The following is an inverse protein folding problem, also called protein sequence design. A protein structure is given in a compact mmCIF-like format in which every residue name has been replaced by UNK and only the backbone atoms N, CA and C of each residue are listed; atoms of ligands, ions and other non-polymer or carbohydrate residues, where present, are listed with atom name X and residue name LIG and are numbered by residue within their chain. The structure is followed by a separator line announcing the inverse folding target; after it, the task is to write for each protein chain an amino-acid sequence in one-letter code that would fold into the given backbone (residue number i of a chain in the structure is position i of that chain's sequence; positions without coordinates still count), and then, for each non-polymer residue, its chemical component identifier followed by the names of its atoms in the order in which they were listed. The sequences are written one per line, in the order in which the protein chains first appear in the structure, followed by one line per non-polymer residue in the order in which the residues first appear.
data_IF_517526741902
#
_entry.id   IF_517526741902
#
_cell.length_a   1.000
_cell.length_b   1.000
_cell.length_c   1.000
_cell.angle_alpha   90.00
_cell.angle_beta   90.00
_cell.angle_gamma   90.00
#
_symmetry.space_group_name_H-M   'P 1'
#
loop_
_entity.id
_entity.type
_entity.pdbx_description
1 polymer ?
#
# COMPACT_ATOMS: atom_id res chain seq x y z
N UNK A 1 2.97 -46.64 25.85
CA UNK A 1 3.48 -45.79 26.81
C UNK A 1 4.36 -44.45 25.54
N UNK A 2 3.46 -43.40 25.32
CA UNK A 2 3.38 -42.35 24.83
C UNK A 2 4.35 -41.48 24.74
N UNK A 3 5.07 -41.14 23.89
CA UNK A 3 5.98 -39.87 24.18
C UNK A 3 5.44 -38.80 23.92
N UNK A 4 4.87 -37.74 24.67
CA UNK A 4 4.83 -36.26 24.65
C UNK A 4 5.54 -35.61 24.43
N UNK A 5 6.25 -35.20 22.61
CA UNK A 5 7.14 -34.41 22.62
C UNK A 5 6.51 -32.51 22.64
N UNK A 6 7.05 -32.06 23.63
CA UNK A 6 7.04 -30.58 24.23
C UNK A 6 7.38 -29.87 23.20
N UNK A 7 6.56 -29.49 22.16
CA UNK A 7 6.95 -28.17 20.72
C UNK A 7 7.28 -27.03 21.52
N UNK A 8 8.45 -26.69 21.97
CA UNK A 8 8.66 -25.22 22.39
C UNK A 8 8.19 -24.32 21.03
N UNK A 9 7.32 -23.40 21.51
CA UNK A 9 6.88 -22.24 20.67
C UNK A 9 7.42 -21.11 20.97
N UNK A 10 8.72 -21.21 20.48
CA UNK A 10 9.52 -19.43 20.60
C UNK A 10 8.83 -18.66 19.80
N UNK A 11 7.71 -17.82 20.69
CA UNK A 11 7.34 -16.11 20.18
C UNK A 11 8.26 -15.27 20.07
N UNK A 12 8.85 -15.34 18.74
CA UNK A 12 9.76 -14.38 18.11
C UNK A 12 8.47 -13.04 18.65
N UNK A 13 8.92 -12.32 19.67
CA UNK A 13 8.22 -10.29 19.55
C UNK A 13 8.96 -10.13 19.04
N UNK A 14 8.95 -9.55 17.66
CA UNK A 14 9.09 -8.83 16.99
C UNK A 14 9.09 -7.30 17.46
N UNK A 15 10.09 -6.93 18.03
CA UNK A 15 9.47 -5.31 18.63
C UNK A 15 9.00 -4.58 17.57
N UNK A 16 7.81 -3.79 17.46
CA UNK A 16 7.49 -3.20 16.50
C UNK A 16 7.76 -2.06 16.98
N UNK A 17 8.45 -1.06 15.80
CA UNK A 17 8.61 0.26 16.27
C UNK A 17 7.37 1.04 16.74
N UNK A 18 7.62 2.21 17.06
CA UNK A 18 6.82 3.24 17.40
C UNK A 18 5.39 3.41 16.29
N UNK A 19 4.60 3.51 16.29
CA UNK A 19 3.94 3.80 15.07
C UNK A 19 4.08 5.13 14.51
N UNK A 20 4.14 5.25 12.93
CA UNK A 20 4.14 6.40 12.08
C UNK A 20 3.09 7.02 12.59
N UNK A 21 4.10 8.60 12.50
CA UNK A 21 2.60 9.75 12.93
C UNK A 21 3.38 10.64 11.22
N UNK A 22 2.29 11.02 10.84
CA UNK A 22 2.39 11.57 9.14
C UNK A 22 1.98 13.07 9.80
N UNK A 23 2.11 13.51 10.91
CA UNK A 23 1.94 14.96 11.29
C UNK A 23 2.50 14.98 12.84
N UNK A 24 3.25 15.26 12.94
CA UNK A 24 4.04 15.65 14.17
C UNK A 24 3.51 17.03 15.05
N UNK A 25 2.53 17.93 14.34
CA UNK A 25 2.02 19.27 14.51
C UNK A 25 0.27 19.45 13.98
N UNK A 26 -0.11 20.30 14.37
CA UNK A 26 -1.43 20.56 14.19
C UNK A 26 -1.47 20.49 12.48
N UNK A 27 -2.63 19.82 12.37
CA UNK A 27 -2.88 19.86 10.76
C UNK A 27 -3.50 21.11 10.01
N UNK A 28 -3.28 21.60 9.23
CA UNK A 28 -3.88 22.84 8.82
C UNK A 28 -5.50 23.34 8.69
N UNK A 29 -6.26 24.06 9.29
CA UNK A 29 -7.56 24.31 9.35
C UNK A 29 -7.94 24.36 7.58
N UNK A 30 -6.83 24.81 6.77
CA UNK A 30 -7.66 24.11 5.13
C UNK A 30 -7.81 22.79 4.60
N UNK A 31 -7.83 22.20 5.75
CA UNK A 31 -7.95 20.60 5.03
C UNK A 31 -9.33 20.42 6.27
N UNK A 32 -10.28 20.16 5.48
CA UNK A 32 -12.00 19.68 6.38
C UNK A 32 -11.62 19.21 7.76
N UNK A 33 -12.15 19.07 8.94
CA UNK A 33 -12.33 18.56 10.12
C UNK A 33 -12.31 17.29 10.01
N UNK A 34 -13.13 15.99 9.05
CA UNK A 34 -13.08 15.29 9.43
C UNK A 34 -11.68 14.38 8.23
N UNK A 35 -11.36 15.30 7.61
CA UNK A 35 -10.02 14.81 7.06
C UNK A 35 -8.66 14.61 8.21
N UNK A 36 -8.35 16.07 8.57
CA UNK A 36 -7.97 16.08 10.03
C UNK A 36 -8.38 15.43 10.80
N UNK A 37 -8.91 14.68 11.21
CA UNK A 37 -9.02 13.58 12.17
C UNK A 37 -8.82 11.99 11.51
N UNK A 38 -8.99 11.90 10.28
CA UNK A 38 -8.40 10.98 10.01
C UNK A 38 -6.52 10.84 9.21
N UNK A 39 -6.09 11.57 8.85
CA UNK A 39 -4.73 12.15 8.27
C UNK A 39 -4.60 12.16 10.04
N UNK A 40 -4.72 12.64 11.23
CA UNK A 40 -4.40 12.25 12.47
C UNK A 40 -3.95 10.89 13.04
N UNK A 41 -4.49 9.68 11.96
CA UNK A 41 -4.63 8.34 12.75
C UNK A 41 -2.87 7.57 12.22
N UNK A 42 -2.21 7.31 13.51
CA UNK A 42 -1.43 6.31 13.68
C UNK A 42 -0.84 5.67 12.62
N UNK A 43 0.13 5.03 11.93
CA UNK A 43 0.65 4.29 10.94
C UNK A 43 1.41 3.30 11.45
N UNK A 44 1.09 1.98 12.04
CA UNK A 44 1.34 0.98 12.00
C UNK A 44 2.98 0.01 11.51
N UNK A 45 3.48 1.54 10.48
CA UNK A 45 5.11 0.76 10.04
C UNK A 45 6.15 1.55 10.69
N UNK A 46 7.16 1.35 10.62
CA UNK A 46 8.45 1.55 11.25
C UNK A 46 8.81 3.43 10.53
N UNK A 47 8.30 3.41 8.61
CA UNK A 47 8.05 4.32 8.25
C UNK A 47 7.20 4.51 7.07
N UNK A 48 6.82 5.59 6.30
CA UNK A 48 6.01 5.75 5.31
C UNK A 48 7.28 6.65 4.42
N UNK A 49 6.90 5.91 2.84
CA UNK A 49 7.75 6.10 2.06
C UNK A 49 6.66 6.83 0.89
N UNK A 50 6.88 7.71 0.14
CA UNK A 50 6.61 8.22 -0.95
C UNK A 50 7.02 7.29 -2.34
N UNK A 51 6.04 7.57 -3.01
CA UNK A 51 6.37 6.87 -5.08
C UNK A 51 7.35 7.47 -5.17
N UNK A 52 7.38 8.98 -5.05
CA UNK A 52 8.78 9.60 -5.43
C UNK A 52 10.45 9.56 -4.48
N UNK A 53 10.27 8.66 -3.44
CA UNK A 53 10.89 8.39 -2.82
C UNK A 53 11.63 7.23 -2.66
N UNK A 54 10.66 5.93 -3.40
CA UNK A 54 10.86 5.07 -3.59
C UNK A 54 11.44 4.72 -5.32
N UNK A 55 10.89 5.42 -6.11
CA UNK A 55 11.52 5.75 -7.90
C UNK A 55 12.69 6.60 -7.53
N UNK A 56 13.06 7.43 -6.73
CA UNK A 56 13.93 8.17 -6.70
C UNK A 56 15.40 7.27 -5.56
N UNK A 57 15.10 5.95 -5.77
CA UNK A 57 15.90 5.03 -4.34
C UNK A 57 16.40 5.58 -3.62
N UNK A 58 15.68 6.62 -2.66
CA UNK A 58 15.85 7.21 -1.47
C UNK A 58 15.83 6.44 -0.75
N UNK A 59 14.34 5.69 -0.53
CA UNK A 59 14.36 4.65 0.67
C UNK A 59 15.61 3.84 0.62
N UNK A 60 16.66 3.24 -0.37
CA UNK A 60 17.16 1.76 0.01
C UNK A 60 18.56 2.36 1.06
N UNK A 61 18.53 3.49 1.48
CA UNK A 61 19.52 4.17 2.78
C UNK A 61 19.71 3.32 3.60
N UNK A 62 19.02 2.29 3.81
CA UNK A 62 18.87 1.22 5.19
C UNK A 62 17.69 -0.29 5.36
N UNK A 63 17.96 -1.23 6.05
CA UNK A 63 17.48 -2.18 6.10
C UNK A 63 15.96 -2.14 6.08
N UNK A 64 15.29 -2.22 4.62
CA UNK A 64 13.81 -1.70 4.60
C UNK A 64 13.00 -3.10 5.03
N UNK A 65 13.16 -3.64 3.77
CA UNK A 65 12.08 -4.94 3.48
C UNK A 65 11.36 -5.88 4.62
N UNK A 66 12.36 -6.24 5.65
CA UNK A 66 12.43 -7.10 6.22
C UNK A 66 11.49 -6.55 7.31
N UNK A 67 11.64 -5.69 7.75
CA UNK A 67 10.97 -5.13 9.11
C UNK A 67 9.03 -4.74 8.52
N UNK A 68 9.62 -4.12 7.14
CA UNK A 68 8.72 -3.05 6.50
C UNK A 68 7.49 -3.96 5.87
N UNK A 69 7.67 -5.15 5.45
CA UNK A 69 6.52 -6.06 4.24
C UNK A 69 6.12 -6.79 5.75
N UNK A 70 5.92 -7.68 6.55
CA UNK A 70 5.04 -8.38 7.51
C UNK A 70 3.79 -7.02 8.10
N UNK A 71 2.54 -7.82 8.56
CA UNK A 71 1.62 -7.19 9.37
C UNK A 71 2.33 -6.44 10.71
N UNK A 72 1.81 -5.20 11.28
CA UNK A 72 0.75 -4.52 11.16
C UNK A 72 0.46 -3.96 10.24
N UNK A 73 1.88 -3.49 9.29
CA UNK A 73 2.49 -2.19 8.43
C UNK A 73 1.13 -2.15 7.32
N UNK A 74 1.05 -3.06 6.29
CA UNK A 74 -0.22 -3.61 5.49
C UNK A 74 -1.13 -3.05 5.69
N UNK A 75 -1.83 -3.64 6.84
CA UNK A 75 -3.30 -3.46 7.24
C UNK A 75 -3.50 -1.98 7.38
N UNK A 76 -2.71 -1.54 8.40
CA UNK A 76 -2.67 -0.26 9.04
C UNK A 76 -2.59 0.66 7.62
N UNK A 77 -1.65 0.74 6.58
CA UNK A 77 -2.01 1.62 5.55
C UNK A 77 -3.25 1.14 4.42
N UNK A 78 -3.97 0.17 4.59
CA UNK A 78 -5.11 0.11 3.71
C UNK A 78 -5.93 0.71 4.20
N UNK A 79 -6.27 0.57 5.88
CA UNK A 79 -7.38 1.49 6.99
C UNK A 79 -7.21 2.56 6.77
N UNK A 80 -5.65 3.58 6.88
CA UNK A 80 -5.56 4.60 6.43
C UNK A 80 -5.99 5.41 5.00
N UNK A 81 -5.72 4.38 4.38
CA UNK A 81 -5.83 4.99 2.88
C UNK A 81 -7.70 4.75 2.93
N UNK A 82 -8.20 3.64 3.39
CA UNK A 82 -10.01 3.69 3.26
C UNK A 82 -10.44 5.27 4.24
N UNK A 83 -9.41 5.36 5.63
CA UNK A 83 -10.30 6.65 6.50
C UNK A 83 -10.15 7.78 5.25
N UNK A 84 -9.53 7.94 4.86
CA UNK A 84 -9.13 9.70 3.97
C UNK A 84 -9.82 9.11 2.31
N UNK A 85 -10.38 8.19 2.14
CA UNK A 85 -11.35 7.99 0.48
C UNK A 85 -12.77 8.29 1.24
N UNK A 86 -13.57 8.55 2.73
CA UNK A 86 -14.67 9.19 3.18
C UNK A 86 -14.54 10.65 3.85
N UNK A 87 -13.87 11.01 4.34
CA UNK A 87 -13.53 11.93 4.90
C UNK A 87 -12.48 13.07 4.74
N UNK A 88 -11.70 13.36 3.55
CA UNK A 88 -10.72 13.96 2.61
C UNK A 88 -11.34 14.98 1.32
N UNK A 89 -12.49 14.24 0.76
CA UNK A 89 -12.82 14.67 -0.78
C UNK A 89 -11.64 15.23 -1.46
N UNK A 90 -12.07 15.39 -2.90
CA UNK A 90 -10.94 15.75 -3.99
C UNK A 90 -10.18 17.15 -4.06
N UNK A 91 -10.05 17.91 -2.70
CA UNK A 91 -9.12 18.90 -2.36
C UNK A 91 -7.82 18.62 -2.59
N UNK A 92 -6.87 19.48 -3.45
CA UNK A 92 -5.34 19.00 -3.07
C UNK A 92 -4.17 20.03 -2.35
N UNK A 93 -3.38 19.20 -1.88
CA UNK A 93 -2.56 20.01 -0.29
C UNK A 93 -1.59 19.20 -0.81
N UNK A 94 -0.28 19.91 -0.51
CA UNK A 94 1.18 19.44 -0.21
C UNK A 94 1.12 18.73 0.94
N UNK A 95 1.48 17.52 1.00
CA UNK A 95 1.73 16.27 1.93
C UNK A 95 3.14 16.46 2.53
N UNK A 96 4.40 16.50 1.77
CA UNK A 96 5.19 16.78 2.07
C UNK A 96 5.77 18.18 1.40
N UNK A 97 7.24 18.53 2.30
CA UNK A 97 7.35 19.91 2.14
C UNK A 97 8.65 19.83 1.34
N UNK A 98 9.18 18.19 0.86
CA UNK A 98 10.62 17.91 -0.56
C UNK A 98 9.52 17.86 -1.75
N UNK A 99 8.19 17.36 -1.47
CA UNK A 99 7.63 17.07 -2.77
C UNK A 99 6.98 18.07 -3.42
N UNK A 100 7.15 18.86 -4.93
CA UNK A 100 6.22 20.12 -5.14
C UNK A 100 4.99 19.68 -5.92
N UNK A 101 4.26 18.26 -5.85
CA UNK A 101 3.08 18.15 -6.01
C UNK A 101 2.28 18.11 -5.24
N UNK A 102 0.76 18.79 -5.35
CA UNK A 102 -0.15 18.79 -5.04
C UNK A 102 -0.57 17.88 -5.55
N UNK A 103 -1.59 16.80 -4.20
CA UNK A 103 -2.15 15.98 -4.62
C UNK A 103 -3.60 15.61 -3.57
N UNK A 104 -4.53 15.06 -3.63
CA UNK A 104 -5.38 14.80 -2.84
C UNK A 104 -5.10 13.65 -1.78
N UNK A 105 -5.71 13.99 -0.57
CA UNK A 105 -5.60 13.03 0.92
C UNK A 105 -5.73 11.57 0.09
N UNK A 106 -6.34 10.96 -0.85
CA UNK A 106 -6.36 9.87 -1.46
C UNK A 106 -5.11 9.18 -2.39
N UNK A 107 -4.76 10.44 -3.16
CA UNK A 107 -4.10 10.33 -4.28
C UNK A 107 -2.75 10.07 -3.33
N UNK A 108 -2.39 10.40 -2.41
CA UNK A 108 -1.45 10.68 -1.69
C UNK A 108 -1.29 9.17 -0.87
N UNK A 109 -2.29 9.16 -0.12
CA UNK A 109 -2.21 7.32 0.62
C UNK A 109 -2.10 6.20 -0.46
N UNK A 110 -2.70 6.63 -1.65
CA UNK A 110 -2.38 5.72 -2.18
C UNK A 110 -1.06 5.18 -2.80
N UNK A 111 -0.51 6.38 -3.63
CA UNK A 111 0.85 6.42 -3.13
C UNK A 111 2.22 5.66 -1.92
N UNK A 112 1.46 6.00 -0.68
CA UNK A 112 2.19 5.35 0.10
C UNK A 112 2.34 3.53 0.06
N UNK A 113 0.81 3.27 -0.25
CA UNK A 113 0.68 1.78 -0.15
C UNK A 113 1.30 1.28 -1.47
N UNK A 114 1.05 1.77 -2.21
CA UNK A 114 1.85 1.50 -3.47
C UNK A 114 3.55 1.53 -3.61
N UNK A 115 3.91 2.18 -2.48
CA UNK A 115 5.68 2.32 -2.04
C UNK A 115 5.61 1.55 -1.31
N UNK A 116 4.69 0.56 -0.55
CA UNK A 116 4.77 -0.57 0.46
C UNK A 116 4.78 -1.83 -1.05
N UNK A 117 4.07 -2.13 -1.89
CA UNK A 117 3.94 -2.80 -2.59
C UNK A 117 5.13 -3.43 -3.56
N UNK A 118 6.03 -2.05 -3.72
CA UNK A 118 7.02 -2.03 -4.52
C UNK A 118 7.87 -2.28 -3.31
N UNK A 119 7.96 -1.91 -2.23
CA UNK A 119 9.47 -2.61 -1.45
C UNK A 119 9.55 -3.70 -0.61
N UNK A 120 7.94 -4.38 -0.44
CA UNK A 120 8.17 -5.55 -0.57
C UNK A 120 7.71 -6.48 -1.52
N UNK A 121 7.85 -5.88 -2.95
CA UNK A 121 8.11 -6.79 -4.30
C UNK A 121 8.91 -8.22 -3.93
N UNK A 122 9.06 -9.35 -4.14
CA UNK A 122 9.79 -10.55 -3.69
C UNK A 122 9.44 -11.52 -4.60
N UNK A 123 10.87 -12.37 -4.93
CA UNK A 123 10.46 -13.72 -5.72
C UNK A 123 11.27 -14.66 -4.32
N UNK A 124 11.54 -15.69 -5.18
CA UNK A 124 11.96 -16.90 -4.29
C UNK A 124 13.55 -16.88 -3.87
N UNK A 125 13.99 -15.89 -4.41
CA UNK A 125 15.22 -15.46 -3.67
C UNK A 125 15.73 -14.06 -3.05
N UNK A 126 14.09 -13.62 -2.69
CA UNK A 126 13.91 -12.49 -1.56
C UNK A 126 13.58 -11.47 -2.12
N UNK A 127 14.27 -10.13 -1.79
CA UNK A 127 13.29 -8.83 -1.58
C UNK A 127 14.01 -8.17 -3.49
N UNK A 128 13.10 -7.59 -4.30
CA UNK A 128 13.00 -7.94 -5.74
C UNK A 128 14.18 -6.33 -5.82
N UNK A 129 13.29 -5.15 -4.68
CA UNK A 129 13.88 -3.57 -5.43
C UNK A 129 15.45 -3.55 -5.04
N UNK A 130 16.08 -4.04 -3.65
CA UNK A 130 16.94 -4.34 -3.16
C UNK A 130 18.49 -4.97 -4.43
N UNK A 131 17.36 -6.24 -4.87
CA UNK A 131 18.17 -6.67 -5.92
C UNK A 131 18.36 -6.45 -7.00
N UNK A 132 17.76 -5.66 -7.71
CA UNK A 132 17.09 -4.89 -8.57
C UNK A 132 18.73 -3.71 -8.88
N UNK A 133 18.58 -3.08 -7.45
CA UNK A 133 19.21 -2.14 -7.25
C UNK A 133 20.83 -2.47 -7.00
N UNK A 134 21.20 -3.46 -6.56
CA UNK A 134 22.19 -3.89 -6.59
C UNK A 134 23.00 -4.66 -7.77
N UNK A 135 22.24 -4.80 -9.09
CA UNK A 135 22.63 -5.34 -10.34
C UNK A 135 22.40 -7.09 -10.28
N UNK A 136 22.09 -7.76 -8.95
CA UNK A 136 22.12 -8.99 -8.76
C UNK A 136 21.05 -9.47 -9.69
N UNK A 137 20.16 -9.18 -10.08
CA UNK A 137 19.01 -9.46 -10.73
C UNK A 137 18.54 -8.47 -12.24
N UNK A 138 18.94 -9.18 -13.48
CA UNK A 138 18.81 -9.14 -14.49
C UNK A 138 17.68 -8.69 -14.97
N UNK A 139 17.10 -7.62 -15.93
CA UNK A 139 16.10 -7.27 -16.63
C UNK A 139 14.63 -8.11 -17.15
N UNK A 140 15.13 -9.75 -17.26
CA UNK A 140 14.62 -10.99 -17.61
C UNK A 140 14.22 -11.62 -16.33
N UNK A 141 14.50 -11.45 -15.23
CA UNK A 141 14.61 -12.10 -13.76
C UNK A 141 12.96 -11.49 -13.65
N UNK A 142 12.11 -12.19 -12.63
CA UNK A 142 10.84 -12.14 -11.78
C UNK A 142 10.76 -11.14 -11.25
N UNK A 143 11.93 -10.67 -10.16
CA UNK A 143 11.99 -8.94 -10.00
C UNK A 143 11.63 -8.21 -10.87
N UNK A 144 12.27 -8.35 -12.12
CA UNK A 144 12.02 -7.04 -12.83
C UNK A 144 11.21 -6.90 -13.65
N UNK A 145 10.39 -7.78 -13.85
CA UNK A 145 9.36 -8.52 -14.27
C UNK A 145 8.03 -8.07 -13.80
N UNK A 146 7.93 -8.52 -12.57
CA UNK A 146 6.94 -7.75 -11.63
C UNK A 146 7.01 -6.76 -10.89
N UNK A 147 8.51 -5.84 -10.90
CA UNK A 147 8.46 -4.39 -11.21
C UNK A 147 8.06 -3.55 -11.56
N UNK A 148 8.58 -3.97 -13.32
CA UNK A 148 8.12 -3.16 -14.34
C UNK A 148 6.61 -3.48 -14.34
N UNK A 149 5.43 -4.70 -13.77
CA UNK A 149 4.49 -4.48 -13.84
C UNK A 149 3.82 -3.47 -12.88
N UNK A 150 4.16 -3.75 -11.93
CA UNK A 150 4.01 -2.41 -10.80
C UNK A 150 3.68 -0.94 -10.99
N UNK A 151 5.24 -0.87 -12.53
CA UNK A 151 5.02 0.77 -12.47
C UNK A 151 3.53 0.87 -13.13
N UNK A 152 3.64 0.21 -13.94
CA UNK A 152 2.02 0.02 -14.56
C UNK A 152 0.47 0.06 -13.54
N UNK A 153 1.22 -0.24 -12.80
CA UNK A 153 -0.11 0.21 -11.81
C UNK A 153 -0.79 1.77 -11.74
N UNK A 154 -2.63 1.89 -12.05
CA UNK A 154 -2.95 2.84 -12.32
C UNK A 154 -4.06 2.54 -11.28
N UNK A 155 -4.79 3.59 -10.89
CA UNK A 155 -6.97 3.46 -10.61
C UNK A 155 -7.80 2.93 -11.48
N UNK A 156 -7.03 2.94 -12.93
CA UNK A 156 -7.68 2.52 -14.06
C UNK A 156 -6.97 0.86 -14.66
N UNK A 157 -8.02 -0.03 -15.08
CA UNK A 157 -7.43 -1.22 -15.89
C UNK A 157 -6.32 -0.04 -16.70
N UNK A 158 -4.52 -0.55 -16.61
CA UNK A 158 -3.67 -0.35 -17.88
C UNK A 158 -4.33 0.23 -19.06
N UNK A 159 -3.89 0.94 -20.01
CA UNK A 159 -3.85 1.34 -21.12
C UNK A 159 -3.79 -0.33 -22.08
N UNK A 160 -4.08 -0.88 -23.36
CA UNK A 160 -3.70 -1.76 -23.92
C UNK A 160 -2.33 -1.72 -24.17
N UNK A 161 -1.76 -0.83 -25.02
CA UNK A 161 -0.76 -0.44 -25.57
C UNK A 161 0.32 -0.87 -24.23
N UNK A 162 0.12 -0.29 -22.86
CA UNK A 162 0.80 -0.80 -21.25
C UNK A 162 0.99 -2.62 -21.33
N UNK A 163 -0.30 -3.08 -21.52
CA UNK A 163 -0.16 -4.69 -21.59
C UNK A 163 0.55 -5.23 -22.77
N UNK A 164 -0.01 -4.58 -24.53
CA UNK A 164 0.91 -5.14 -24.86
C UNK A 164 2.74 -5.02 -24.67
N UNK A 165 3.11 -3.81 -24.37
CA UNK A 165 4.41 -3.65 -24.19
C UNK A 165 5.14 -4.24 -23.24
N UNK A 166 3.86 -4.79 -22.39
CA UNK A 166 4.78 -5.58 -21.30
C UNK A 166 4.61 -7.31 -21.92
N UNK A 167 3.80 -7.93 -22.59
CA UNK A 167 3.65 -8.70 -23.18
C UNK A 167 4.67 -9.27 -23.72
N UNK A 168 5.44 -8.10 -24.71
CA UNK A 168 6.22 -8.07 -25.53
C UNK A 168 7.60 -8.10 -24.36
N UNK A 169 7.53 -7.65 -23.43
CA UNK A 169 9.27 -8.18 -22.40
C UNK A 169 8.76 -9.47 -22.07
N UNK A 170 8.16 -9.36 -22.30
CA UNK A 170 7.82 -11.34 -21.72
C UNK A 170 8.22 -12.32 -22.32
N UNK A 171 7.47 -11.96 -24.00
CA UNK A 171 8.04 -12.89 -24.78
C UNK A 171 9.55 -12.75 -25.56
N UNK A 172 10.15 -11.31 -24.93
CA UNK A 172 12.03 -11.17 -25.25
C UNK A 172 12.49 -12.08 -24.18
N UNK A 173 12.06 -11.55 -22.66
CA UNK A 173 12.74 -12.77 -22.16
C UNK A 173 12.07 -14.24 -22.07
N UNK A 174 11.43 -14.74 -22.92
CA UNK A 174 11.11 -16.41 -23.30
C UNK A 174 10.19 -16.99 -21.53
N UNK A 175 8.97 -15.75 -21.72
CA UNK A 175 8.10 -15.96 -19.91
C UNK A 175 7.48 -17.31 -21.24
N UNK A 176 6.75 -18.12 -19.91
CA UNK A 176 6.09 -19.07 -20.85
C UNK A 176 4.63 -18.19 -20.62
N UNK A 177 3.28 -18.59 -21.88
CA UNK A 177 2.23 -17.52 -21.36
C UNK A 177 1.11 -17.97 -20.63
N UNK A 178 1.51 -18.89 -19.79
CA UNK A 178 0.76 -19.68 -18.81
C UNK A 178 1.57 -19.61 -17.26
N UNK A 179 2.76 -18.80 -17.56
CA UNK A 179 3.15 -18.31 -16.31
C UNK A 179 2.12 -17.30 -15.44
N UNK A 180 2.04 -17.02 -13.85
CA UNK A 180 1.66 -16.12 -13.34
C UNK A 180 2.26 -14.68 -14.02
N UNK A 181 3.11 -14.58 -14.42
CA UNK A 181 3.82 -13.19 -14.54
C UNK A 181 3.05 -12.77 -15.69
N UNK A 182 2.20 -13.40 -17.14
CA UNK A 182 1.31 -13.15 -18.14
C UNK A 182 0.29 -12.46 -17.44
N UNK A 183 -0.23 -13.01 -16.35
CA UNK A 183 -1.51 -12.14 -15.62
C UNK A 183 -0.80 -11.10 -14.67
N UNK A 184 0.48 -10.95 -14.07
CA UNK A 184 0.56 -10.29 -12.86
C UNK A 184 0.24 -9.00 -13.21
N UNK A 185 0.32 -7.82 -14.31
CA UNK A 185 -0.35 -6.78 -14.77
C UNK A 185 -1.90 -6.77 -14.43
N UNK A 186 -2.55 -7.75 -14.68
CA UNK A 186 -4.01 -7.71 -14.60
C UNK A 186 -4.57 -8.16 -13.25
N UNK A 187 -3.59 -9.61 -12.51
CA UNK A 187 -3.85 -9.55 -11.25
C UNK A 187 -3.12 -8.62 -10.15
N UNK A 188 -2.48 -8.16 -10.21
CA UNK A 188 -2.21 -6.82 -9.46
C UNK A 188 -3.35 -5.25 -9.42
N UNK A 189 -3.42 -5.40 -10.33
CA UNK A 189 -4.55 -4.35 -10.63
C UNK A 189 -5.75 -4.87 -9.99
N UNK A 190 -6.50 -6.14 -10.13
CA UNK A 190 -7.62 -6.81 -9.26
C UNK A 190 -7.33 -6.63 -8.25
N UNK A 191 -5.86 -6.83 -7.25
CA UNK A 191 -5.79 -7.47 -5.94
C UNK A 191 -6.18 -5.84 -5.52
N UNK A 192 -5.59 -4.87 -5.71
CA UNK A 192 -5.83 -3.44 -5.75
C UNK A 192 -7.38 -3.21 -5.74
N UNK A 193 -7.98 -3.31 -6.51
CA UNK A 193 -9.25 -2.83 -6.91
C UNK A 193 -10.59 -3.86 -5.93
N UNK A 194 -9.99 -4.91 -5.66
CA UNK A 194 -11.18 -6.10 -4.71
C UNK A 194 -10.71 -4.88 -3.22
N UNK A 195 -9.33 -4.58 -3.07
CA UNK A 195 -8.82 -4.24 -1.84
C UNK A 195 -9.77 -2.83 -1.37
N UNK A 196 -9.57 -1.93 -2.70
CA UNK A 196 -10.38 -0.73 -2.40
C UNK A 196 -12.24 -1.08 -2.57
N UNK A 197 -12.82 -2.17 -3.20
CA UNK A 197 -14.37 -2.56 -3.52
C UNK A 197 -14.08 -2.91 -1.37
N UNK A 198 -14.00 -3.48 -1.32
CA UNK A 198 -13.49 -4.12 0.30
C UNK A 198 -13.55 -2.56 1.21
N UNK A 199 -12.84 -1.92 1.26
CA UNK A 199 -12.33 -0.63 2.05
C UNK A 199 -14.17 0.37 1.42
N UNK A 200 -14.21 0.46 0.31
CA UNK A 200 -15.43 1.46 0.35
C UNK A 200 -16.39 1.26 0.52
N UNK A 201 -17.00 -0.42 0.85
CA UNK A 201 -17.97 -1.42 1.19
C UNK A 201 -18.12 -1.34 2.79
N UNK A 202 -17.20 -1.22 3.60
CA UNK A 202 -16.57 -1.08 4.76
C UNK A 202 -16.88 0.29 5.21
N UNK A 203 -16.35 1.13 4.59
CA UNK A 203 -16.80 2.88 4.88
C UNK A 203 -18.50 2.96 4.35
N UNK A 204 -18.62 2.20 3.65
CA UNK A 204 -20.34 2.76 3.44
C UNK A 204 -21.27 1.62 4.40
N UNK A 205 -21.02 0.76 5.12
CA UNK A 205 -21.40 0.35 6.12
C UNK A 205 -21.16 1.03 7.34
N UNK A 206 -19.71 1.73 8.01
CA UNK A 206 -20.03 2.39 9.19
C UNK A 206 -20.44 3.82 8.79
N UNK A 207 -20.71 4.32 7.76
CA UNK A 207 -21.44 5.56 7.71
C UNK A 207 -22.79 5.35 8.25
N UNK A 208 -23.30 4.41 7.32
CA UNK A 208 -24.96 3.97 7.50
C UNK A 208 -25.12 3.50 8.96
N UNK A 209 -24.22 2.59 10.09
CA UNK A 209 -24.24 2.40 10.76
C UNK A 209 -24.23 3.57 11.76
N UNK A 210 -23.34 4.81 11.31
CA UNK A 210 -23.30 6.30 12.55
C UNK A 210 -24.70 6.82 12.36
N UNK A 211 -25.37 6.83 11.05
CA UNK A 211 -26.81 7.52 10.85
C UNK A 211 -27.92 6.73 11.33
N UNK A 212 -27.82 5.72 10.95
CA UNK A 212 -28.81 4.82 12.21
C UNK A 212 -28.85 5.02 13.28
N UNK A 213 -27.87 5.19 13.90
CA UNK A 213 -27.58 5.43 15.72
C UNK A 213 -27.73 6.87 15.57
N UNK A 214 -28.10 7.79 14.74
CA UNK A 214 -28.52 9.23 14.88
C UNK A 214 -29.72 9.47 14.63
N UNK A 215 -30.13 8.94 13.53
CA UNK A 215 -31.64 8.16 13.97
C UNK A 215 -32.37 7.82 15.26
N UNK A 216 -31.95 7.05 15.44
CA UNK A 216 -33.10 6.17 16.66
C UNK A 216 -32.48 7.14 17.55
N UNK A 217 -31.54 8.08 18.37
CA UNK A 217 -30.87 9.19 18.90
C UNK A 217 -32.00 10.40 19.43
N UNK A 218 -32.61 10.62 17.92
CA UNK A 218 -33.39 11.70 17.40
C UNK A 218 -34.87 11.17 17.98
N UNK A 219 -35.24 9.75 17.81
CA UNK A 219 -36.65 9.51 18.13
C UNK A 219 -36.68 9.11 19.49
N UNK A 220 -35.65 8.71 19.94
CA UNK A 220 -36.17 8.66 21.85
C UNK A 220 -35.74 10.03 22.03
N UNK A 221 -35.49 11.14 21.81
CA UNK A 221 -35.45 12.59 22.45
C UNK A 221 -36.47 12.98 21.95
N UNK A 222 -37.00 12.13 21.00
CA UNK A 222 -38.91 13.57 21.24
C UNK A 222 -39.95 12.69 21.55
#
# INVERSE_FOLDING_TARGET
MTLLSRALLMSVAVGLGSPYKLWNSDIPDSFPESCREALSQDIDCPFVASKEHVMGYNVLKGPIGASYCPDPCRSSLNAFLANLIGSCGDDKYKFWKTLPKEQTAVEFARSIVWSRNILCLEDESGLCLEALYSQERGPCSECALKYQAMLFESDEAPPEEVREEYERTLVKCSIPKDSELYNYVSKSYSDLREGFEELQNKMATRLLSEMVSIEIQEEIVA
#
